data_IF_368863435778
#
_entry.id   IF_368863435778
#
_cell.length_a   1.000
_cell.length_b   1.000
_cell.length_c   1.000
_cell.angle_alpha   90.00
_cell.angle_beta   90.00
_cell.angle_gamma   90.00
#
_symmetry.space_group_name_H-M   'P 1'
#
loop_
_entity.id
_entity.type
_entity.pdbx_description
1 polymer ?
#
# COMPACT_ATOMS: atom_id res chain seq x y z
N UNK A 1 -12.99 1.42 -14.79
CA UNK A 1 -12.12 -0.17 -14.24
C UNK A 1 -11.58 0.50 -13.63
N UNK A 2 -11.24 -0.94 -12.31
CA UNK A 2 -10.21 -1.19 -11.37
C UNK A 2 -8.77 -1.05 -12.07
N UNK A 3 -8.15 -0.02 -11.74
CA UNK A 3 -6.89 -0.41 -12.25
C UNK A 3 -5.84 -1.95 -12.14
N UNK A 4 -5.04 -2.23 -12.73
CA UNK A 4 -4.67 -3.63 -12.42
C UNK A 4 -4.42 -3.93 -11.37
N UNK A 5 -3.68 -3.31 -10.46
CA UNK A 5 -3.17 -3.15 -9.25
C UNK A 5 -3.37 -2.50 -7.89
N UNK A 6 -4.69 -1.93 -8.22
CA UNK A 6 -5.58 -2.11 -7.00
C UNK A 6 -5.66 -2.47 -6.14
N UNK A 7 -5.37 -2.12 -4.78
CA UNK A 7 -5.34 -2.66 -3.90
C UNK A 7 -7.17 -2.95 -3.25
N UNK A 8 -7.02 -4.02 -2.95
CA UNK A 8 -9.04 -4.15 -1.63
C UNK A 8 -8.52 -3.79 -0.79
N UNK A 9 -9.45 -2.59 0.24
CA UNK A 9 -8.84 -2.44 1.22
C UNK A 9 -10.13 -3.36 2.28
N UNK A 10 -10.04 -3.77 3.05
CA UNK A 10 -10.76 -4.28 3.78
C UNK A 10 -10.38 -3.85 5.75
N UNK A 11 -11.49 -3.82 6.57
CA UNK A 11 -11.66 -3.68 7.92
C UNK A 11 -12.07 -4.32 8.88
N UNK A 12 -11.53 -5.15 9.59
CA UNK A 12 -11.47 -6.54 10.39
C UNK A 12 -11.35 -5.60 12.06
N UNK A 13 -12.08 -6.59 12.88
CA UNK A 13 -11.83 -6.22 14.64
C UNK A 13 -10.16 -7.01 15.07
N UNK A 14 -10.68 -8.06 14.42
CA UNK A 14 -9.27 -9.05 14.06
C UNK A 14 -8.48 -9.76 13.03
N UNK A 15 -7.16 -9.40 13.66
CA UNK A 15 -7.23 -10.03 11.86
C UNK A 15 -7.37 -11.56 11.67
N UNK A 16 -6.91 -12.09 10.53
CA UNK A 16 -7.71 -12.94 9.55
C UNK A 16 -6.74 -14.03 10.22
N UNK A 17 -7.64 -15.37 10.38
CA UNK A 17 -7.24 -16.80 10.42
C UNK A 17 -6.57 -17.44 9.27
N UNK A 18 -6.71 -16.90 8.19
CA UNK A 18 -6.22 -17.51 7.22
C UNK A 18 -5.21 -17.63 6.90
N UNK A 19 -3.95 -18.43 6.53
CA UNK A 19 -2.80 -18.77 6.17
C UNK A 19 -2.07 -17.31 5.04
N UNK A 20 -3.33 -18.03 4.51
CA UNK A 20 -2.75 -16.71 2.92
C UNK A 20 -2.54 -15.22 3.42
N UNK A 21 -2.73 -14.68 5.36
CA UNK A 21 -2.31 -13.66 5.02
C UNK A 21 -0.77 -13.10 5.70
N UNK A 22 -0.44 -12.55 5.37
CA UNK A 22 0.83 -11.82 6.12
C UNK A 22 0.32 -11.24 7.00
N UNK A 23 0.83 -11.57 8.22
CA UNK A 23 0.58 -10.35 9.10
C UNK A 23 1.95 -9.63 9.23
N UNK A 24 1.45 -7.92 9.43
CA UNK A 24 2.92 -7.29 9.58
C UNK A 24 2.80 -6.49 10.74
N UNK A 25 3.23 -6.04 11.39
CA UNK A 25 4.38 -5.62 12.48
C UNK A 25 4.86 -4.77 12.38
N UNK A 26 5.13 -3.77 12.86
CA UNK A 26 6.27 -2.85 12.93
C UNK A 26 6.48 -2.61 14.49
N UNK A 27 8.29 -2.69 14.27
CA UNK A 27 9.31 -3.04 15.51
C UNK A 27 10.14 -1.49 15.91
N UNK A 28 10.88 -1.17 16.87
CA UNK A 28 11.69 -0.19 16.84
C UNK A 28 12.84 -0.86 16.87
N UNK A 29 13.20 -1.02 15.84
CA UNK A 29 14.81 -1.98 15.38
C UNK A 29 14.96 -1.21 14.44
N UNK A 30 16.16 -1.54 13.37
CA UNK A 30 16.35 -1.41 12.47
C UNK A 30 16.45 -2.43 11.07
N UNK A 31 16.50 -2.90 11.82
CA UNK A 31 15.73 -4.60 10.63
C UNK A 31 14.46 -4.98 10.80
N UNK A 32 14.59 -5.52 9.39
CA UNK A 32 13.32 -6.11 8.80
C UNK A 32 13.10 -7.42 8.22
N UNK A 33 12.64 -8.11 8.82
CA UNK A 33 12.37 -9.17 8.04
C UNK A 33 11.00 -10.38 7.54
N UNK A 34 11.36 -11.11 6.87
CA UNK A 34 9.82 -11.83 6.89
C UNK A 34 10.17 -13.20 7.05
N UNK A 35 9.30 -13.93 7.96
CA UNK A 35 9.65 -15.39 8.28
C UNK A 35 7.84 -16.04 8.88
N UNK A 36 8.23 -17.01 8.51
CA UNK A 36 6.94 -18.18 9.02
C UNK A 36 6.79 -18.97 10.40
N UNK A 37 5.54 -17.98 10.69
CA UNK A 37 4.97 -18.50 12.34
C UNK A 37 5.11 -20.14 12.30
N UNK A 38 4.84 -20.80 13.11
CA UNK A 38 4.64 -22.22 14.01
C UNK A 38 3.16 -22.69 12.93
N UNK A 39 2.31 -21.92 13.08
CA UNK A 39 1.37 -22.23 12.45
C UNK A 39 1.40 -22.15 11.00
N UNK A 40 1.89 -22.14 10.22
CA UNK A 40 2.12 -21.43 9.02
C UNK A 40 1.89 -20.42 8.22
N UNK A 41 1.84 -19.42 9.02
CA UNK A 41 1.15 -17.73 8.75
C UNK A 41 2.61 -17.18 8.47
N UNK A 42 2.78 -16.56 7.46
CA UNK A 42 3.68 -15.64 7.18
C UNK A 42 3.66 -13.81 8.18
N UNK A 43 4.76 -13.56 8.65
CA UNK A 43 5.43 -12.55 9.40
C UNK A 43 6.03 -11.97 8.70
N UNK A 44 5.68 -10.26 8.35
CA UNK A 44 6.23 -9.35 7.61
C UNK A 44 6.35 -8.37 9.42
N UNK A 45 8.04 -8.38 9.26
CA UNK A 45 8.65 -7.35 10.57
C UNK A 45 8.95 -6.43 10.17
N UNK A 46 8.55 -5.06 10.47
CA UNK A 46 9.58 -3.75 9.69
C UNK A 46 9.84 -3.30 10.88
N UNK A 47 10.85 -3.11 10.62
CA UNK A 47 11.49 -1.92 11.41
C UNK A 47 11.56 -0.69 11.44
N UNK A 48 11.69 0.14 12.58
CA UNK A 48 10.90 1.86 12.32
C UNK A 48 12.33 2.45 12.63
N UNK A 49 13.74 1.88 13.58
CA UNK A 49 14.43 2.41 13.90
C UNK A 49 14.23 3.07 15.64
N UNK A 50 14.93 4.01 16.17
CA UNK A 50 14.52 4.58 17.45
C UNK A 50 13.24 5.55 17.83
N UNK A 51 12.75 5.32 18.62
CA UNK A 51 11.34 5.78 19.13
C UNK A 51 11.35 7.63 18.52
N UNK A 52 12.48 8.02 19.11
CA UNK A 52 13.09 9.63 19.37
C UNK A 52 13.25 9.97 18.05
N UNK A 53 13.87 9.08 17.34
CA UNK A 53 13.99 9.79 16.05
C UNK A 53 13.10 9.24 14.52
N UNK A 54 11.93 8.66 15.02
CA UNK A 54 10.25 8.41 14.14
C UNK A 54 9.82 9.72 14.38
N UNK A 55 9.38 9.52 12.39
CA UNK A 55 8.37 11.00 12.00
C UNK A 55 8.00 10.66 10.90
N UNK A 56 7.17 11.33 10.90
CA UNK A 56 6.26 11.32 8.82
C UNK A 56 6.69 10.67 7.56
N UNK A 57 7.93 11.13 8.13
CA UNK A 57 9.22 10.75 6.52
C UNK A 57 9.32 8.96 6.82
N UNK A 58 9.83 8.82 8.06
CA UNK A 58 10.08 7.33 8.83
C UNK A 58 8.31 6.27 8.23
N UNK A 59 7.52 7.26 8.93
CA UNK A 59 5.76 5.96 8.72
C UNK A 59 5.71 6.11 7.14
N UNK A 60 5.70 7.17 6.39
CA UNK A 60 5.50 6.61 4.92
C UNK A 60 6.47 5.41 4.15
N UNK A 61 8.03 5.59 4.92
CA UNK A 61 8.96 4.40 4.60
C UNK A 61 8.56 3.15 4.95
N UNK A 62 8.12 3.10 6.49
CA UNK A 62 7.51 1.71 7.28
C UNK A 62 6.23 1.57 6.26
N UNK A 63 5.69 1.91 5.95
CA UNK A 63 4.61 1.96 5.06
C UNK A 63 4.47 1.32 3.72
N UNK A 64 5.54 1.67 3.02
CA UNK A 64 6.24 0.96 1.56
C UNK A 64 7.28 0.21 1.79
N UNK A 65 8.18 -0.18 2.91
CA UNK A 65 8.56 -1.31 3.23
C UNK A 65 7.58 -2.59 3.55
N UNK A 66 6.71 -2.22 4.35
CA UNK A 66 5.77 -3.21 3.97
C UNK A 66 4.73 -4.13 2.82
N UNK A 67 4.55 -3.50 2.06
CA UNK A 67 4.50 -3.43 0.49
C UNK A 67 5.97 -4.09 -0.37
N UNK A 68 6.67 -4.00 -0.10
CA UNK A 68 8.36 -4.39 -0.65
C UNK A 68 8.63 -5.62 -0.18
N UNK A 69 8.03 -5.97 1.49
CA UNK A 69 8.65 -7.41 1.45
C UNK A 69 7.40 -7.75 1.04
N UNK A 70 6.29 -7.64 1.51
CA UNK A 70 5.10 -8.58 1.04
C UNK A 70 5.49 -8.86 -0.75
N UNK A 71 5.58 -8.21 -1.10
CA UNK A 71 6.21 -8.42 -2.96
C UNK A 71 7.31 -8.80 -2.91
N UNK A 72 8.72 -9.29 -2.05
CA UNK A 72 9.41 -10.15 -2.01
C UNK A 72 9.09 -11.45 -1.35
N UNK A 73 8.08 -11.69 -0.89
CA UNK A 73 8.02 -13.18 -0.18
C UNK A 73 6.62 -13.39 -0.66
N UNK A 74 6.46 -12.83 -1.71
CA UNK A 74 5.13 -13.00 -2.54
C UNK A 74 3.94 -13.81 -1.84
N UNK A 75 3.55 -12.65 -1.27
CA UNK A 75 2.39 -12.79 -0.41
C UNK A 75 1.81 -11.54 -1.09
N UNK A 76 0.15 -12.35 -0.83
CA UNK A 76 -0.53 -11.27 -1.92
C UNK A 76 -1.50 -10.17 -1.15
N UNK A 77 -1.48 -10.81 0.23
CA UNK A 77 -2.68 -10.47 0.88
C UNK A 77 -1.62 -10.08 2.13
N UNK A 78 -2.05 -8.92 2.90
CA UNK A 78 -1.79 -8.57 4.12
C UNK A 78 -2.47 -8.29 5.33
N UNK A 79 -2.14 -8.09 6.12
CA UNK A 79 -3.13 -7.67 7.67
C UNK A 79 -2.41 -6.97 8.78
N UNK A 80 -2.81 -5.99 8.90
CA UNK A 80 -1.85 -4.74 10.33
C UNK A 80 -2.92 -4.43 11.02
N UNK A 81 -2.29 -4.01 12.41
CA UNK A 81 -3.11 -3.60 13.48
C UNK A 81 -2.84 -2.07 13.24
N UNK A 82 -4.08 -1.67 12.64
CA UNK A 82 -3.98 0.31 12.29
C UNK A 82 -3.92 1.17 13.55
N UNK A 83 -4.66 0.64 14.49
CA UNK A 83 -4.40 1.65 15.99
C UNK A 83 -2.94 1.55 16.14
N UNK A 84 -2.31 0.54 16.64
CA UNK A 84 -1.34 0.48 16.95
C UNK A 84 -0.06 1.21 16.29
N UNK A 85 -0.15 0.84 14.70
CA UNK A 85 1.01 1.75 14.09
C UNK A 85 0.49 3.09 13.92
N UNK A 86 -0.80 3.63 14.42
CA UNK A 86 -1.11 5.00 14.26
C UNK A 86 -0.28 5.99 15.18
N UNK A 87 -0.54 4.80 16.47
CA UNK A 87 -0.19 5.25 17.81
C UNK A 87 1.60 5.85 18.14
N UNK A 88 2.53 4.99 16.71
CA UNK A 88 3.49 5.46 16.88
C UNK A 88 4.04 6.88 16.73
N UNK A 89 3.02 8.12 16.26
CA UNK A 89 3.13 9.55 16.02
C UNK A 89 2.05 9.96 16.66
N UNK A 90 2.15 9.80 18.24
CA UNK A 90 1.09 10.25 19.35
C UNK A 90 0.76 11.47 18.93
N UNK A 91 1.78 12.48 18.29
CA UNK A 91 0.94 14.14 18.65
C UNK A 91 0.81 14.32 17.13
N UNK A 92 0.83 13.16 15.81
CA UNK A 92 0.24 13.43 14.80
C UNK A 92 -1.51 13.66 14.79
N UNK A 93 -2.31 14.07 13.72
CA UNK A 93 -3.69 13.93 13.46
C UNK A 93 -3.80 11.93 13.16
N UNK A 94 -4.63 10.96 13.07
CA UNK A 94 -4.54 9.48 13.25
C UNK A 94 -5.11 9.39 11.65
N UNK A 95 -5.78 10.74 11.12
CA UNK A 95 -7.08 10.46 9.62
C UNK A 95 -5.72 11.12 8.88
N UNK A 96 -4.98 12.45 9.04
CA UNK A 96 -3.66 12.41 8.67
C UNK A 96 -2.73 11.35 7.95
N UNK A 97 -2.36 10.26 9.16
CA UNK A 97 -1.01 9.64 9.03
C UNK A 97 -2.40 8.67 8.54
N UNK A 98 -3.53 8.06 8.66
CA UNK A 98 -4.47 7.04 7.71
C UNK A 98 -4.63 7.67 6.27
N UNK A 99 -4.44 8.45 6.01
CA UNK A 99 -4.42 9.53 4.13
C UNK A 99 -3.35 9.03 3.39
N UNK A 100 -2.25 9.39 4.69
CA UNK A 100 -1.25 9.05 4.11
C UNK A 100 -0.59 7.57 3.84
N UNK A 101 -0.94 6.96 4.53
CA UNK A 101 -1.31 5.32 4.68
C UNK A 101 -1.60 4.85 3.46
N UNK A 102 -2.98 4.85 3.10
CA UNK A 102 -3.67 4.82 1.76
C UNK A 102 -2.78 5.05 0.57
N UNK A 103 -2.05 6.71 0.85
CA UNK A 103 -1.36 6.84 -0.49
C UNK A 103 -0.19 6.11 -1.00
N UNK A 104 0.11 5.88 0.13
CA UNK A 104 2.08 5.29 -0.05
C UNK A 104 1.81 3.85 -0.37
N UNK A 105 0.36 2.84 0.14
CA UNK A 105 0.73 1.84 0.41
C UNK A 105 0.12 1.35 -1.41
N UNK A 106 -0.56 2.36 -1.71
CA UNK A 106 -1.19 2.17 -3.69
C UNK A 106 0.27 2.11 -3.95
N UNK A 107 0.83 3.37 -3.98
CA UNK A 107 2.07 3.96 -4.83
C UNK A 107 3.47 3.44 -4.48
N UNK A 108 3.28 2.28 -3.30
CA UNK A 108 4.35 1.46 -3.39
C UNK A 108 4.28 0.14 -3.99
N UNK A 109 2.89 -0.16 -4.47
CA UNK A 109 2.41 -1.70 -5.12
C UNK A 109 2.54 -1.48 -6.69
N UNK A 110 2.74 -0.17 -6.76
CA UNK A 110 2.41 0.42 -8.23
C UNK A 110 3.86 -0.30 -8.89
N UNK A 111 3.79 -0.90 -10.30
CA UNK A 111 4.80 -1.03 -11.28
C UNK A 111 4.12 -1.12 -12.12
N UNK A 112 5.00 -0.13 -13.28
CA UNK A 112 4.87 -0.37 -14.65
C UNK A 112 5.41 -1.83 -15.61
N UNK A 113 4.61 -2.58 -16.03
CA UNK A 113 4.87 -3.50 -16.63
C UNK A 113 4.27 -3.71 -18.34
N UNK A 114 4.09 -2.38 -18.63
CA UNK A 114 3.43 -2.55 -19.68
C UNK A 114 4.32 -3.02 -21.14
N UNK A 115 5.57 -3.24 -21.13
CA UNK A 115 6.38 -3.39 -21.93
C UNK A 115 7.32 -4.20 -21.81
N UNK A 116 7.25 -5.09 -20.67
CA UNK A 116 7.95 -6.31 -19.90
C UNK A 116 7.70 -7.69 -20.84
N UNK A 117 7.71 -8.60 -20.13
CA UNK A 117 7.59 -10.04 -20.58
C UNK A 117 7.24 -10.14 -19.48
N UNK A 118 6.27 -10.98 -18.88
CA UNK A 118 5.96 -11.31 -17.84
C UNK A 118 6.57 -12.71 -16.95
N UNK A 119 6.90 -12.18 -15.59
CA UNK A 119 7.81 -13.59 -14.75
C UNK A 119 7.52 -14.83 -15.17
N UNK A 120 7.56 -15.82 -15.21
CA UNK A 120 7.30 -16.98 -15.25
C UNK A 120 6.03 -17.54 -13.96
N UNK A 121 6.60 -16.67 -12.85
CA UNK A 121 5.45 -16.59 -11.98
C UNK A 121 4.23 -15.40 -11.48
N UNK A 122 4.21 -14.39 -12.51
CA UNK A 122 3.59 -13.76 -13.35
C UNK A 122 4.52 -12.29 -12.14
N UNK A 123 3.59 -11.08 -12.41
CA UNK A 123 3.70 -10.29 -11.35
C UNK A 123 3.27 -10.50 -10.25
N UNK A 124 4.36 -9.77 -9.62
CA UNK A 124 3.80 -9.46 -7.39
C UNK A 124 3.42 -7.72 -7.51
N UNK A 125 2.47 -8.36 -6.90
CA UNK A 125 1.45 -7.24 -6.13
C UNK A 125 0.84 -8.11 -4.58
N UNK A 126 0.28 -6.61 -4.14
CA UNK A 126 -0.39 -6.88 -2.86
C UNK A 126 -1.62 -6.52 -3.78
N UNK A 127 -2.95 -7.55 -3.36
CA UNK A 127 -3.78 -7.32 -3.81
C UNK A 127 -4.77 -6.99 -2.90
N UNK A 128 -4.59 -7.26 -1.73
CA UNK A 128 -5.50 -6.91 -0.22
C UNK A 128 -4.90 -6.86 0.67
N UNK A 129 -5.43 -5.42 1.48
CA UNK A 129 -4.99 -4.61 2.87
C UNK A 129 -5.73 -5.41 3.94
N UNK A 130 -5.75 -5.60 4.85
CA UNK A 130 -6.63 -5.47 5.92
C UNK A 130 -6.29 -5.08 7.21
N UNK A 131 -6.45 -3.87 7.35
CA UNK A 131 -6.73 -2.99 8.46
C UNK A 131 -7.37 -3.39 9.95
N UNK A 132 -6.81 -4.12 10.49
CA UNK A 132 -6.93 -4.87 12.17
C UNK A 132 -7.50 -3.48 13.11
N UNK A 133 -8.78 -3.99 13.95
CA UNK A 133 -8.68 -3.07 15.46
C UNK A 133 -10.26 -2.23 15.36
N UNK A 134 -9.81 -1.19 16.79
CA UNK A 134 -11.02 -0.41 16.13
C UNK A 134 -10.94 0.50 16.02
N UNK A 135 -11.48 0.89 14.47
CA UNK A 135 -10.75 1.83 13.65
C UNK A 135 -12.46 3.30 13.86
N UNK A 136 -12.16 4.59 14.22
CA UNK A 136 -12.83 5.19 13.36
C UNK A 136 -13.78 5.74 12.21
N UNK A 137 -14.65 6.21 12.20
CA UNK A 137 -15.30 5.93 10.74
C UNK A 137 -14.62 7.32 10.07
N UNK A 138 -14.13 8.10 10.73
CA UNK A 138 -13.20 9.68 10.00
C UNK A 138 -11.67 8.50 9.60
N UNK A 139 -10.86 7.71 10.39
CA UNK A 139 -9.97 7.45 9.93
C UNK A 139 -10.34 6.48 8.26
N UNK A 140 -11.18 5.48 8.62
CA UNK A 140 -11.20 4.91 7.72
C UNK A 140 -11.64 5.58 6.54
N UNK A 141 -12.55 6.91 6.42
CA UNK A 141 -12.48 7.63 5.32
C UNK A 141 -11.19 8.27 4.70
N UNK A 142 -10.68 8.49 5.72
CA UNK A 142 -9.34 9.54 5.32
C UNK A 142 -8.24 8.61 4.45
N UNK A 143 -7.96 7.14 4.97
CA UNK A 143 -7.47 5.89 4.13
C UNK A 143 -8.05 5.56 3.08
N UNK A 144 -9.02 5.50 2.74
CA UNK A 144 -10.09 5.82 1.63
C UNK A 144 -9.19 6.45 0.49
N UNK A 145 -9.73 8.26 0.91
CA UNK A 145 -9.25 9.40 0.21
C UNK A 145 -7.73 8.96 0.16
N UNK A 146 -6.94 8.60 0.79
CA UNK A 146 -5.55 8.98 0.39
C UNK A 146 -4.96 7.66 -0.69
N UNK A 147 -5.91 6.46 -0.54
CA UNK A 147 -6.06 5.59 -2.00
C UNK A 147 -6.26 5.87 -3.08
N UNK A 148 -7.46 6.72 -3.02
CA UNK A 148 -7.83 7.99 -4.21
C UNK A 148 -6.25 8.21 -4.91
N UNK A 149 -5.82 9.18 -3.70
CA UNK A 149 -4.85 9.89 -4.18
C UNK A 149 -3.77 9.19 -4.64
N UNK A 150 -3.27 7.72 -4.46
CA UNK A 150 -2.32 7.15 -4.75
C UNK A 150 -2.52 6.44 -5.97
N UNK A 151 -3.78 6.08 -6.38
CA UNK A 151 -4.51 5.45 -7.61
C UNK A 151 -3.76 6.97 -8.75
N UNK A 152 -4.39 8.53 -8.61
CA UNK A 152 -4.28 9.03 -9.25
C UNK A 152 -2.79 9.65 -9.32
N UNK A 153 -2.01 9.13 -8.57
CA UNK A 153 -0.41 9.66 -8.62
C UNK A 153 0.01 8.11 -9.77
N UNK A 154 -0.37 7.14 -9.20
CA UNK A 154 -0.32 5.92 -10.56
C UNK A 154 -0.34 5.71 -11.36
N UNK A 155 -1.64 6.70 -11.93
CA UNK A 155 -2.17 7.04 -13.48
C UNK A 155 -0.99 7.98 -13.88
N UNK A 156 -0.91 9.11 -12.99
CA UNK A 156 0.44 9.95 -14.05
C UNK A 156 1.88 9.42 -14.15
N UNK A 157 1.97 8.48 -13.09
CA UNK A 157 3.04 7.13 -13.62
C UNK A 157 3.54 6.43 -14.80
N UNK A 158 1.83 5.95 -14.95
CA UNK A 158 1.60 4.92 -15.95
C UNK A 158 1.75 5.82 -17.37
N UNK A 159 1.38 7.32 -17.50
CA UNK A 159 1.23 7.88 -18.73
C UNK A 159 2.73 8.30 -18.64
N UNK A 160 3.66 8.84 -17.52
CA UNK A 160 4.86 9.09 -18.06
C UNK A 160 6.25 8.18 -18.31
N UNK A 161 5.70 7.10 -17.84
CA UNK A 161 6.55 5.97 -18.19
C UNK A 161 6.54 5.37 -19.69
N UNK A 162 5.22 6.23 -20.30
CA UNK A 162 5.02 5.73 -21.97
C UNK A 162 5.98 5.97 -22.67
N UNK A 163 6.61 5.51 -23.62
CA UNK A 163 7.54 5.90 -24.52
C UNK A 163 6.80 6.95 -25.68
N UNK A 164 7.90 8.14 -25.66
CA UNK A 164 7.51 8.96 -26.16
C UNK A 164 6.80 8.87 -28.02
N UNK A 165 6.91 8.12 -28.52
CA UNK A 165 6.57 7.30 -29.56
C UNK A 165 4.90 7.15 -29.53
N UNK A 166 4.51 6.62 -28.25
CA UNK A 166 3.39 5.77 -28.02
C UNK A 166 2.29 6.99 -27.03
N UNK A 167 3.25 8.04 -26.91
CA UNK A 167 2.83 8.93 -25.97
C UNK A 167 2.43 10.13 -26.48
N UNK A 168 1.29 10.09 -27.57
CA UNK A 168 1.42 11.36 -28.42
C UNK A 168 0.07 12.17 -27.97
N UNK A 169 0.00 13.47 -28.51
CA UNK A 169 -1.26 14.29 -27.80
C UNK A 169 -2.25 13.98 -27.93
N UNK A 170 -2.89 13.03 -29.00
CA UNK A 170 -4.17 12.52 -29.09
C UNK A 170 -4.23 11.73 -27.96
N UNK A 171 -3.41 10.76 -27.02
CA UNK A 171 -3.25 9.75 -26.14
C UNK A 171 -3.38 10.19 -25.13
N UNK A 172 -2.57 11.60 -24.59
CA UNK A 172 -2.99 12.16 -23.42
C UNK A 172 -4.33 12.74 -23.60
N UNK A 173 -4.66 13.42 -24.52
CA UNK A 173 -6.19 13.81 -24.70
C UNK A 173 -7.05 13.01 -23.96
N UNK A 174 -7.06 11.63 -25.09
CA UNK A 174 -7.64 10.57 -24.06
C UNK A 174 -7.81 10.08 -22.69
N UNK A 175 -6.68 9.90 -22.54
CA UNK A 175 -6.30 9.82 -21.18
C UNK A 175 -7.22 10.51 -19.80
N UNK A 176 -7.07 11.94 -20.33
CA UNK A 176 -7.26 13.14 -19.56
C UNK A 176 -9.08 13.18 -19.44
N UNK A 177 -9.41 12.94 -20.56
CA UNK A 177 -10.80 12.86 -20.68
C UNK A 177 -11.58 11.53 -20.16
N UNK A 178 -11.11 10.37 -20.19
CA UNK A 178 -11.68 9.34 -19.35
C UNK A 178 -11.29 9.38 -17.83
N UNK A 179 -9.97 10.19 -17.59
CA UNK A 179 -10.13 10.58 -15.99
C UNK A 179 -11.11 11.21 -15.73
N UNK A 180 -11.76 12.03 -16.35
CA UNK A 180 -12.82 13.33 -15.78
C UNK A 180 -14.21 12.65 -15.67
N UNK A 181 -14.37 11.28 -16.35
CA UNK A 181 -15.59 10.99 -16.81
C UNK A 181 -15.80 10.15 -15.61
N UNK A 182 -15.05 9.96 -14.64
CA UNK A 182 -15.00 9.27 -13.53
C UNK A 182 -14.81 9.94 -11.84
N UNK A 183 -14.87 11.22 -12.55
CA UNK A 183 -15.11 12.51 -10.62
C UNK A 183 -16.20 13.25 -10.87
N UNK A 184 -17.59 13.19 -11.78
CA UNK A 184 -18.95 13.49 -11.56
C UNK A 184 -19.44 12.49 -10.35
#
# INVERSE_FOLDING_TARGET
RKGKYMINIKFLKVAPADKDFGLVSFVWEDDSETRVLSDGRKEITVGIGEKEKFNRRKFILAVRRAVVFAKAGKIKKIALDLPAFLKTLPKENPADLARLMGENLEMANFEFVKYKTPPKDGWRSVSEVVFCGDISVEVKQALKKGQKVGEGVNGCRELSNMPGGEMTPAVLSEASRKAAIGTR
#
